data_IF_499383574716
#
_entry.id   IF_499383574716
#
_cell.length_a   1.000
_cell.length_b   1.000
_cell.length_c   1.000
_cell.angle_alpha   90.00
_cell.angle_beta   90.00
_cell.angle_gamma   90.00
#
_symmetry.space_group_name_H-M   'P 1'
#
loop_
_entity.id
_entity.type
_entity.pdbx_description
1 polymer ?
#
# COMPACT_ATOMS: atom_id res chain seq x y z
N UNK A 1 -12.77 -11.75 7.52
CA UNK A 1 -13.40 -12.45 6.78
C UNK A 1 -12.93 -12.84 5.61
N UNK A 2 -13.10 -13.78 4.79
CA UNK A 2 -13.08 -14.37 3.65
C UNK A 2 -13.63 -13.76 2.60
N UNK A 3 -13.56 -13.18 1.55
CA UNK A 3 -14.37 -13.33 0.44
C UNK A 3 -14.10 -14.21 -0.59
N UNK A 4 -15.06 -15.14 -1.31
CA UNK A 4 -15.66 -15.74 -2.38
C UNK A 4 -16.08 -15.12 -3.60
N UNK A 5 -15.34 -15.18 -4.24
CA UNK A 5 -15.65 -14.32 -6.04
C UNK A 5 -16.60 -15.32 -6.60
N UNK A 6 -18.04 -15.71 -6.77
CA UNK A 6 -18.74 -16.25 -7.55
C UNK A 6 -19.79 -15.80 -8.47
N UNK A 7 -19.93 -16.73 -9.53
CA UNK A 7 -20.57 -16.62 -10.46
C UNK A 7 -20.85 -15.92 -11.64
N UNK A 8 -21.81 -16.20 -12.62
CA UNK A 8 -21.39 -15.73 -14.06
C UNK A 8 -20.60 -14.92 -14.76
N UNK A 9 -20.98 -13.93 -13.83
CA UNK A 9 -20.38 -12.55 -14.43
C UNK A 9 -18.02 -12.82 -14.06
N UNK A 10 -17.54 -13.56 -13.63
CA UNK A 10 -16.60 -13.56 -13.45
C UNK A 10 -16.02 -14.08 -14.96
N UNK A 11 -16.16 -14.86 -15.56
CA UNK A 11 -16.54 -15.45 -17.20
C UNK A 11 -15.89 -14.34 -17.75
N UNK A 12 -16.45 -13.27 -17.54
CA UNK A 12 -15.97 -11.91 -18.60
C UNK A 12 -14.73 -10.93 -17.76
N UNK A 13 -14.44 -11.04 -16.66
CA UNK A 13 -12.98 -11.06 -16.11
C UNK A 13 -11.71 -11.11 -16.71
N UNK A 14 -10.28 -10.72 -16.76
CA UNK A 14 -9.47 -11.09 -17.42
C UNK A 14 -9.07 -11.58 -15.87
N UNK A 15 -7.56 -12.26 -16.24
CA UNK A 15 -6.25 -12.91 -15.22
C UNK A 15 -6.47 -11.72 -14.31
N UNK A 16 -5.86 -10.49 -15.22
CA UNK A 16 -5.18 -9.27 -14.77
C UNK A 16 -6.16 -8.48 -14.05
N UNK A 17 -7.34 -8.39 -14.13
CA UNK A 17 -8.79 -7.69 -13.31
C UNK A 17 -8.90 -8.42 -12.19
N UNK A 18 -8.38 -9.94 -12.32
CA UNK A 18 -8.71 -10.52 -11.11
C UNK A 18 -8.02 -10.83 -9.86
N UNK A 19 -6.13 -10.53 -10.28
CA UNK A 19 -5.44 -10.52 -9.85
C UNK A 19 -5.20 -8.82 -9.13
N UNK A 20 -6.19 -7.97 -9.77
CA UNK A 20 -5.75 -6.14 -9.34
C UNK A 20 -7.20 -6.08 -8.58
N UNK A 21 -8.33 -6.85 -8.80
CA UNK A 21 -9.54 -6.75 -7.56
C UNK A 21 -8.76 -7.91 -6.28
N UNK A 22 -8.51 -8.71 -6.42
CA UNK A 22 -7.62 -9.68 -5.24
C UNK A 22 -6.73 -8.98 -4.43
N UNK A 23 -6.03 -8.12 -4.83
CA UNK A 23 -5.12 -7.35 -4.05
C UNK A 23 -6.08 -6.08 -3.21
N UNK A 24 -6.59 -5.78 -3.85
CA UNK A 24 -7.47 -4.62 -3.09
C UNK A 24 -8.44 -5.45 -2.19
N UNK A 25 -8.67 -6.72 -1.86
CA UNK A 25 -9.35 -6.79 -0.80
C UNK A 25 -8.72 -6.89 0.56
N UNK A 26 -7.72 -6.55 0.55
CA UNK A 26 -6.29 -6.47 2.03
C UNK A 26 -7.15 -4.71 2.37
N UNK A 27 -7.74 -4.19 1.57
CA UNK A 27 -7.93 -2.66 2.12
C UNK A 27 -9.91 -3.09 3.01
N UNK A 28 -10.02 -3.82 2.66
CA UNK A 28 -11.43 -4.07 2.93
C UNK A 28 -11.33 -5.22 4.12
N UNK A 29 -9.89 -5.37 4.71
CA UNK A 29 -9.54 -5.68 5.86
C UNK A 29 -10.01 -7.58 6.04
N UNK A 30 -10.03 -7.97 4.09
CA UNK A 30 -10.24 -9.17 4.55
C UNK A 30 -8.45 -10.33 4.71
N UNK A 31 -9.18 -11.27 5.42
CA UNK A 31 -7.71 -12.52 5.80
C UNK A 31 -7.34 -12.91 4.06
N UNK A 32 -8.24 -13.52 3.16
CA UNK A 32 -8.24 -14.12 2.12
C UNK A 32 -9.19 -13.56 1.23
N UNK A 33 -8.36 -14.26 -0.19
CA UNK A 33 -10.11 -13.92 -1.41
C UNK A 33 -9.52 -15.22 -2.19
N UNK A 34 -10.74 -15.60 -2.35
CA UNK A 34 -10.74 -17.24 -3.41
C UNK A 34 -11.86 -16.91 -4.47
N UNK A 35 -11.12 -17.19 -5.97
CA UNK A 35 -12.39 -17.19 -7.15
C UNK A 35 -12.76 -18.68 -7.51
N UNK A 36 -14.18 -18.45 -7.93
CA UNK A 36 -14.36 -19.55 -8.88
C UNK A 36 -13.46 -19.53 -9.81
N UNK A 37 -12.43 -21.16 -10.04
CA UNK A 37 -12.14 -21.15 -11.92
C UNK A 37 -12.55 -21.71 -12.38
N UNK A 38 -11.93 -21.09 -13.90
CA UNK A 38 -12.71 -21.25 -15.30
C UNK A 38 -11.44 -21.43 -16.20
N UNK A 39 -11.65 -21.86 -17.12
CA UNK A 39 -10.58 -21.73 -18.65
C UNK A 39 -9.60 -20.75 -18.68
N UNK A 40 -9.99 -19.59 -18.39
CA UNK A 40 -9.15 -18.41 -17.86
C UNK A 40 -8.22 -18.27 -16.68
N UNK A 41 -8.16 -19.45 -15.84
CA UNK A 41 -7.40 -19.54 -14.69
C UNK A 41 -6.31 -20.38 -15.25
N UNK A 42 -7.09 -21.50 -15.85
CA UNK A 42 -6.10 -22.79 -16.60
C UNK A 42 -4.78 -22.17 -17.62
N UNK A 43 -5.36 -21.39 -18.72
CA UNK A 43 -4.72 -20.58 -19.50
C UNK A 43 -3.76 -19.59 -18.66
N UNK A 44 -4.04 -19.09 -17.50
CA UNK A 44 -3.09 -18.87 -17.49
C UNK A 44 -2.24 -19.16 -16.32
N UNK A 45 -1.69 -20.36 -15.76
CA UNK A 45 -1.25 -21.24 -15.36
C UNK A 45 -0.33 -22.02 -16.31
N UNK A 46 -1.14 -22.34 -17.52
CA UNK A 46 -0.08 -22.71 -18.54
C UNK A 46 0.43 -21.80 -19.32
N UNK A 47 0.27 -20.55 -19.40
CA UNK A 47 1.24 -19.74 -19.62
C UNK A 47 2.46 -19.41 -18.60
N UNK A 48 2.09 -19.33 -17.78
CA UNK A 48 3.08 -19.58 -16.64
C UNK A 48 3.98 -20.87 -16.55
N UNK A 49 3.82 -22.14 -17.64
CA UNK A 49 4.36 -23.18 -17.34
C UNK A 49 4.00 -24.52 -16.31
N UNK A 50 3.11 -23.74 -15.19
CA UNK A 50 2.51 -24.38 -14.28
C UNK A 50 1.25 -25.14 -14.82
N UNK A 51 0.70 -26.11 -15.40
CA UNK A 51 -0.61 -25.94 -15.28
C UNK A 51 -0.67 -27.09 -14.88
N UNK A 52 -0.07 -27.81 -13.83
CA UNK A 52 -0.32 -28.97 -12.78
C UNK A 52 -0.98 -28.10 -11.63
N UNK A 53 -0.76 -27.12 -11.13
CA UNK A 53 -0.90 -25.66 -10.30
C UNK A 53 -2.37 -25.91 -10.49
N UNK A 54 -3.12 -25.71 -11.46
CA UNK A 54 -4.56 -25.53 -11.83
C UNK A 54 -5.32 -26.66 -11.10
N UNK A 55 -6.30 -26.39 -10.46
CA UNK A 55 -7.20 -26.76 -9.29
C UNK A 55 -8.43 -26.19 -9.83
N UNK A 56 -9.81 -26.95 -10.09
CA UNK A 56 -11.30 -26.33 -10.20
C UNK A 56 -11.25 -26.94 -8.84
N UNK A 57 -11.79 -25.28 -8.73
CA UNK A 57 -12.66 -24.69 -7.36
C UNK A 57 -13.86 -23.89 -7.41
N UNK A 58 -14.76 -24.79 -6.86
CA UNK A 58 -16.58 -24.13 -6.67
C UNK A 58 -17.00 -24.16 -5.20
N UNK A 59 -17.92 -23.64 -5.08
CA UNK A 59 -18.71 -23.37 -4.11
C UNK A 59 -19.88 -25.17 -4.22
N UNK A 60 -19.27 -26.13 -3.21
CA UNK A 60 -20.23 -26.94 -2.99
C UNK A 60 -21.35 -26.68 -2.73
N UNK A 61 -22.61 -27.69 -3.23
CA UNK A 61 -24.12 -27.54 -2.51
C UNK A 61 -24.06 -27.25 -1.10
N UNK A 62 -24.75 -26.37 -0.68
CA UNK A 62 -25.14 -26.43 0.64
C UNK A 62 -23.97 -25.45 0.89
N UNK A 63 -23.06 -24.56 0.29
CA UNK A 63 -22.10 -23.85 1.28
C UNK A 63 -22.72 -22.69 2.15
N UNK A 64 -22.24 -22.78 2.75
CA UNK A 64 -22.85 -21.46 4.19
C UNK A 64 -22.06 -20.25 3.83
N UNK A 65 -22.41 -19.06 3.74
CA UNK A 65 -22.07 -17.64 3.44
C UNK A 65 -22.84 -16.95 4.65
N UNK A 66 -21.90 -16.15 5.88
CA UNK A 66 -22.57 -15.12 6.63
C UNK A 66 -23.04 -13.92 5.84
N UNK A 67 -22.58 -13.68 4.80
CA UNK A 67 -23.82 -12.71 3.88
C UNK A 67 -22.85 -12.71 2.53
N UNK A 68 -23.71 -11.98 1.77
CA UNK A 68 -23.31 -11.97 0.01
C UNK A 68 -23.63 -10.37 0.02
N UNK A 69 -22.81 -10.22 -1.01
CA UNK A 69 -22.57 -8.93 -1.88
C UNK A 69 -22.60 -9.16 -3.52
N UNK A 70 -24.03 -8.99 -3.90
CA UNK A 70 -24.25 -9.19 -5.46
C UNK A 70 -23.74 -7.21 -6.05
N UNK A 71 -22.88 -7.81 -7.41
CA UNK A 71 -22.46 -6.81 -8.25
C UNK A 71 -23.25 -6.70 -9.40
N UNK A 72 -23.43 -6.35 -10.52
CA UNK A 72 -24.24 -6.01 -11.49
C UNK A 72 -22.80 -5.38 -12.20
N UNK A 73 -21.97 -6.28 -13.01
CA UNK A 73 -21.08 -5.67 -13.95
C UNK A 73 -21.28 -4.91 -15.29
N UNK A 74 -22.46 -5.01 -15.23
CA UNK A 74 -23.03 -4.11 -16.57
C UNK A 74 -22.72 -2.55 -16.14
N UNK A 75 -23.34 -2.34 -14.91
CA UNK A 75 -23.37 -1.43 -14.27
C UNK A 75 -22.61 -0.44 -13.77
N UNK A 76 -21.82 -1.62 -13.63
CA UNK A 76 -20.18 -0.74 -13.00
C UNK A 76 -19.39 0.43 -14.07
N UNK A 77 -19.24 1.49 -13.43
CA UNK A 77 -18.60 2.22 -14.47
C UNK A 77 -16.56 3.05 -13.72
N UNK A 78 -16.16 3.59 -14.89
CA UNK A 78 -14.81 3.99 -14.10
C UNK A 78 -15.56 5.11 -13.03
N UNK A 79 -14.26 4.74 -11.89
CA UNK A 79 -14.32 5.62 -10.38
C UNK A 79 -13.30 6.54 -10.15
N UNK A 80 -13.29 7.59 -9.52
CA UNK A 80 -12.29 8.02 -8.97
C UNK A 80 -12.14 8.25 -7.26
N UNK A 81 -11.45 7.27 -7.04
CA UNK A 81 -10.96 7.66 -5.40
C UNK A 81 -10.63 8.73 -4.36
N UNK A 82 -10.98 9.74 -4.16
CA UNK A 82 -10.47 10.76 -3.54
C UNK A 82 -9.51 10.66 -2.28
N UNK A 83 -8.61 11.55 -1.82
CA UNK A 83 -8.21 11.63 -1.01
C UNK A 83 -8.71 11.60 0.02
N UNK A 84 -8.86 11.00 1.07
CA UNK A 84 -7.36 10.51 2.07
C UNK A 84 -7.72 9.00 2.61
N UNK A 85 -8.76 8.46 1.76
CA UNK A 85 -9.51 7.02 1.70
C UNK A 85 -9.78 6.34 0.59
N UNK A 86 -9.48 4.75 0.27
CA UNK A 86 -10.35 4.44 -0.66
C UNK A 86 -11.97 4.52 -1.11
N UNK A 87 -12.06 4.44 0.03
CA UNK A 87 -13.95 4.37 0.36
C UNK A 87 -14.48 5.96 -0.11
N UNK A 88 -13.13 7.05 -0.54
CA UNK A 88 -14.23 8.34 -0.65
C UNK A 88 -14.21 8.50 -2.14
N UNK A 89 -15.05 7.43 -2.95
CA UNK A 89 -15.19 6.94 -4.28
C UNK A 89 -16.44 7.51 -5.15
N UNK A 90 -16.04 8.09 -5.81
CA UNK A 90 -17.34 8.44 -6.98
C UNK A 90 -17.31 7.72 -8.15
N UNK A 91 -18.34 7.60 -9.20
CA UNK A 91 -17.60 7.57 -10.66
C UNK A 91 -17.35 9.02 -10.83
N UNK A 92 -16.87 8.80 -11.70
CA UNK A 92 -15.92 10.25 -12.93
C UNK A 92 -16.88 11.03 -12.89
N UNK A 93 -18.19 10.54 -13.64
CA UNK A 93 -19.09 11.05 -13.79
C UNK A 93 -19.92 12.16 -12.89
N UNK A 94 -20.06 11.15 -11.72
CA UNK A 94 -20.87 12.16 -10.72
C UNK A 94 -19.86 13.05 -9.68
N UNK A 95 -18.81 12.96 -9.81
CA UNK A 95 -17.69 13.96 -9.49
C UNK A 95 -16.85 14.87 -10.35
N UNK A 96 -17.83 15.28 -11.24
CA UNK A 96 -17.87 15.98 -12.67
C UNK A 96 -19.23 16.89 -12.99
N UNK A 97 -20.08 16.34 -12.40
CA UNK A 97 -21.33 16.92 -11.62
C UNK A 97 -21.24 18.41 -11.42
N UNK A 98 -20.35 17.81 -9.92
CA UNK A 98 -19.86 19.04 -8.63
C UNK A 98 -19.05 19.11 -8.35
N UNK A 99 -17.92 19.17 -9.37
CA UNK A 99 -16.19 18.80 -8.57
C UNK A 99 -16.05 19.95 -7.68
N UNK A 100 -16.39 21.45 -7.80
CA UNK A 100 -15.93 22.38 -6.64
C UNK A 100 -16.24 21.88 -5.34
N UNK A 101 -17.56 21.59 -4.95
CA UNK A 101 -18.37 21.26 -3.86
C UNK A 101 -17.68 20.03 -3.06
N UNK A 102 -17.59 18.88 -4.10
CA UNK A 102 -16.90 17.92 -3.69
C UNK A 102 -15.25 17.82 -3.18
N UNK A 103 -14.77 18.67 -4.19
CA UNK A 103 -13.33 19.19 -3.56
C UNK A 103 -12.98 19.43 -2.66
N UNK A 104 -13.81 21.04 -2.46
CA UNK A 104 -14.20 21.56 -1.04
C UNK A 104 -13.74 21.03 0.30
N UNK A 105 -14.74 19.24 0.24
CA UNK A 105 -14.94 18.87 1.24
C UNK A 105 -13.95 18.37 1.40
N UNK A 106 -13.11 17.56 0.49
CA UNK A 106 -11.86 16.76 1.11
C UNK A 106 -10.32 17.70 0.67
N UNK A 107 -10.96 19.04 0.55
CA UNK A 107 -10.03 19.87 0.86
C UNK A 107 -9.62 20.50 2.28
N UNK A 108 -11.01 20.70 2.92
CA UNK A 108 -10.81 20.78 4.38
C UNK A 108 -10.62 19.69 5.53
N UNK A 109 -11.33 18.60 5.13
CA UNK A 109 -10.39 17.36 5.63
C UNK A 109 -8.97 17.12 5.54
N UNK A 110 -8.67 17.59 4.17
CA UNK A 110 -6.76 17.70 3.96
C UNK A 110 -6.04 18.59 4.66
N UNK A 111 -7.00 19.95 4.92
CA UNK A 111 -6.17 20.62 6.06
C UNK A 111 -6.19 21.07 7.20
N UNK A 112 -7.05 19.70 7.54
CA UNK A 112 -7.14 19.13 9.03
C UNK A 112 -5.92 18.24 9.08
N UNK A 113 -5.81 17.36 8.33
CA UNK A 113 -4.91 16.05 8.03
C UNK A 113 -3.30 16.74 8.56
N UNK A 114 -3.39 17.56 7.11
CA UNK A 114 -2.41 18.18 7.24
C UNK A 114 -1.80 18.79 8.08
N UNK A 115 -2.54 19.75 9.00
CA UNK A 115 -2.41 20.97 9.87
C UNK A 115 -1.82 21.76 8.94
N UNK A 116 -2.44 22.07 7.85
CA UNK A 116 -1.83 23.08 6.82
C UNK A 116 -2.81 23.69 6.13
N UNK A 117 -3.15 25.26 6.37
CA UNK A 117 -4.53 25.68 5.74
C UNK A 117 -3.93 26.28 4.12
N UNK A 118 -2.85 26.34 3.79
CA UNK A 118 -2.34 26.34 2.38
C UNK A 118 -2.73 24.82 1.44
N UNK A 119 -3.19 24.20 1.55
CA UNK A 119 -3.17 22.88 1.02
C UNK A 119 -4.38 23.47 0.60
N UNK A 120 -4.72 23.18 -0.93
CA UNK A 120 -6.02 23.51 -1.90
C UNK A 120 -5.89 22.12 -2.87
N UNK A 121 -7.40 22.47 -2.83
CA UNK A 121 -7.72 21.19 -4.38
C UNK A 121 -8.88 21.72 -5.25
N UNK A 122 -9.53 22.99 -4.29
CA UNK A 122 -10.49 23.02 -5.34
C UNK A 122 -9.85 24.57 -6.54
N UNK A 123 -8.71 24.79 -6.30
CA UNK A 123 -7.79 25.40 -7.31
C UNK A 123 -7.73 24.66 -8.51
N UNK A 124 -8.02 23.30 -8.28
CA UNK A 124 -7.73 22.25 -9.82
C UNK A 124 -8.58 22.27 -10.76
N UNK A 125 -9.98 22.68 -10.25
CA UNK A 125 -10.96 23.41 -11.12
C UNK A 125 -11.07 24.96 -11.59
N UNK A 126 -10.86 24.49 -13.05
CA UNK A 126 -11.01 25.94 -13.46
C UNK A 126 -11.43 25.43 -15.03
N UNK A 127 -12.44 26.76 -15.43
CA UNK A 127 -13.36 26.59 -16.65
C UNK A 127 -14.06 25.57 -16.85
N UNK A 128 -14.81 25.17 -15.21
CA UNK A 128 -15.92 23.32 -15.28
C UNK A 128 -14.77 22.78 -15.71
N UNK A 129 -13.71 22.38 -15.63
CA UNK A 129 -12.65 21.54 -15.85
C UNK A 129 -12.15 21.33 -14.38
N UNK A 130 -11.58 19.86 -14.33
CA UNK A 130 -10.73 19.39 -13.99
C UNK A 130 -9.51 19.36 -13.87
N UNK A 131 -8.34 19.67 -13.37
CA UNK A 131 -7.15 19.26 -13.80
C UNK A 131 -6.35 18.93 -13.19
N UNK A 132 -5.75 17.65 -13.47
CA UNK A 132 -4.90 16.85 -12.32
C UNK A 132 -3.33 17.24 -13.10
N UNK A 133 -1.91 16.89 -12.29
CA UNK A 133 -1.16 17.21 -12.27
C UNK A 133 -0.10 15.86 -13.14
N UNK A 134 -0.50 14.77 -12.37
CA UNK A 134 0.48 13.47 -12.20
C UNK A 134 -0.92 12.34 -12.55
N UNK A 135 -0.24 11.75 -13.72
CA UNK A 135 -1.09 10.12 -13.60
C UNK A 135 0.22 8.74 -13.34
N UNK A 136 0.14 7.50 -12.57
CA UNK A 136 1.19 6.84 -12.60
C UNK A 136 0.03 5.87 -12.34
N UNK A 137 0.87 4.68 -13.59
CA UNK A 137 -0.05 3.45 -13.34
C UNK A 137 1.26 2.57 -12.69
N UNK A 138 1.05 1.98 -11.60
CA UNK A 138 1.97 0.92 -11.07
C UNK A 138 1.21 -0.09 -10.09
N UNK A 139 2.57 -0.94 -9.43
CA UNK A 139 2.39 -1.84 -8.30
C UNK A 139 1.05 -3.13 -9.40
N UNK A 140 1.22 -3.99 -8.30
CA UNK A 140 0.65 -5.53 -8.25
C UNK A 140 -1.00 -4.99 -8.70
N UNK A 141 -1.46 -4.18 -8.63
CA UNK A 141 -3.28 -3.49 -9.10
C UNK A 141 -2.45 -2.93 -10.41
N UNK A 142 -2.05 -1.78 -10.57
CA UNK A 142 -1.76 -1.09 -11.80
C UNK A 142 -1.11 -1.95 -12.75
N UNK A 143 0.06 -2.23 -12.70
CA UNK A 143 1.05 -2.58 -13.55
C UNK A 143 0.94 -3.79 -14.29
N UNK A 144 -0.40 -4.02 -14.34
CA UNK A 144 0.00 -5.58 -15.42
C UNK A 144 -0.29 -5.40 -16.70
N UNK A 145 -0.17 -6.18 -17.33
CA UNK A 145 -0.04 -6.26 -18.74
C UNK A 145 -0.74 -5.66 -19.26
N UNK A 146 -2.35 -6.05 -19.25
CA UNK A 146 -3.75 -5.67 -20.00
C UNK A 146 -3.57 -4.03 -19.42
N UNK A 147 -3.46 -3.43 -18.22
CA UNK A 147 -3.82 -2.66 -17.86
C UNK A 147 -2.94 -1.37 -18.98
N UNK A 148 -1.34 -1.85 -18.71
CA UNK A 148 -0.64 -1.05 -19.48
C UNK A 148 -0.85 -0.95 -20.93
N UNK A 149 -0.92 -2.08 -21.22
CA UNK A 149 -1.22 -2.08 -23.15
C UNK A 149 -2.33 -1.28 -23.30
N UNK A 150 -3.61 -1.48 -22.63
CA UNK A 150 -4.57 -0.66 -23.02
C UNK A 150 -4.25 0.86 -22.95
N UNK A 151 -3.73 1.44 -21.81
CA UNK A 151 -3.30 2.42 -21.79
C UNK A 151 -2.26 2.98 -22.97
N UNK A 152 -1.33 2.22 -23.13
CA UNK A 152 -0.55 2.39 -24.58
C UNK A 152 -1.61 2.65 -25.99
N UNK A 153 -2.43 1.99 -26.25
CA UNK A 153 -3.56 1.80 -27.42
C UNK A 153 -4.78 3.16 -27.13
N UNK A 154 -5.05 3.58 -25.60
CA UNK A 154 -5.61 4.42 -25.96
C UNK A 154 -4.49 6.07 -26.32
N UNK A 155 -3.25 5.53 -25.73
CA UNK A 155 -2.39 7.22 -26.25
C UNK A 155 -1.90 7.22 -27.04
N UNK A 156 -1.87 5.60 -28.34
CA UNK A 156 -1.63 5.76 -29.31
C UNK A 156 -1.85 7.03 -30.39
N UNK A 157 -0.59 7.68 -31.17
CA UNK A 157 -0.58 8.73 -31.75
C UNK A 157 -0.95 10.17 -31.17
N UNK A 158 -0.91 9.94 -29.46
CA UNK A 158 -0.96 10.64 -29.14
C UNK A 158 0.01 11.93 -28.13
N UNK A 159 0.17 13.32 -27.80
CA UNK A 159 0.95 14.12 -27.14
C UNK A 159 0.49 13.99 -25.39
N UNK A 160 0.77 13.64 -24.65
CA UNK A 160 0.71 14.07 -23.26
C UNK A 160 0.28 15.88 -22.76
N UNK A 161 1.30 16.21 -23.43
CA UNK A 161 1.65 17.58 -23.10
C UNK A 161 2.70 17.97 -22.40
N UNK A 162 2.90 19.39 -21.48
CA UNK A 162 3.73 19.09 -20.60
C UNK A 162 3.47 19.82 -19.46
N UNK A 163 2.24 19.88 -19.47
CA UNK A 163 1.29 20.26 -17.76
C UNK A 163 1.05 18.91 -17.34
N UNK A 164 1.25 17.69 -17.72
CA UNK A 164 0.61 16.65 -17.38
C UNK A 164 2.09 15.48 -17.04
N UNK A 165 2.10 14.92 -15.88
CA UNK A 165 3.23 14.22 -16.16
C UNK A 165 2.86 12.67 -16.17
N UNK A 166 3.68 11.86 -16.55
CA UNK A 166 2.94 10.24 -16.42
C UNK A 166 3.74 9.33 -16.50
N UNK A 167 4.00 8.63 -15.44
CA UNK A 167 4.90 7.45 -15.24
C UNK A 167 3.90 6.18 -15.02
N UNK A 168 4.78 5.06 -16.00
CA UNK A 168 4.34 3.69 -15.87
C UNK A 168 5.39 2.16 -15.16
N UNK A 169 5.02 1.81 -14.43
CA UNK A 169 5.78 0.81 -13.55
C UNK A 169 5.42 -0.60 -13.93
N UNK A 170 5.36 -1.31 -14.57
CA UNK A 170 5.23 -2.91 -15.01
C UNK A 170 5.29 -3.60 -13.36
N UNK A 171 4.35 -4.56 -13.16
CA UNK A 171 4.16 -5.64 -12.19
C UNK A 171 5.38 -6.15 -11.73
N UNK A 172 6.03 -6.25 -13.11
CA UNK A 172 7.19 -7.46 -12.52
C UNK A 172 8.24 -7.22 -14.31
N UNK A 173 9.28 -7.65 -14.36
CA UNK A 173 10.55 -7.66 -15.38
C UNK A 173 9.93 -8.89 -16.11
N UNK A 174 9.14 -10.15 -15.97
CA UNK A 174 7.91 -10.17 -17.26
C UNK A 174 7.32 -9.55 -17.91
N UNK A 175 6.50 -8.96 -17.31
CA UNK A 175 5.82 -7.74 -17.67
C UNK A 175 6.55 -6.69 -18.57
N UNK A 176 7.30 -6.30 -17.89
CA UNK A 176 8.16 -5.32 -18.62
C UNK A 176 8.31 -5.84 -19.94
N UNK A 177 9.18 -7.08 -20.15
CA UNK A 177 9.47 -7.79 -21.14
C UNK A 177 8.59 -7.96 -22.31
N UNK A 178 7.46 -8.25 -21.79
CA UNK A 178 6.37 -8.52 -22.78
C UNK A 178 6.07 -7.73 -23.42
N UNK A 179 5.93 -6.17 -22.80
CA UNK A 179 5.58 -4.45 -22.84
C UNK A 179 6.09 -4.09 -24.10
N UNK A 180 7.74 -4.30 -23.57
CA UNK A 180 8.58 -3.86 -25.16
C UNK A 180 8.74 -5.24 -26.23
N UNK A 181 8.76 -6.16 -26.15
CA UNK A 181 8.30 -7.14 -27.27
C UNK A 181 7.45 -6.72 -28.11
N UNK A 182 6.68 -6.60 -27.53
CA UNK A 182 5.27 -6.35 -28.47
C UNK A 182 4.80 -4.59 -28.34
N UNK A 183 5.83 -3.80 -28.44
CA UNK A 183 6.57 -2.59 -28.38
C UNK A 183 5.52 -1.22 -27.81
N UNK A 184 4.63 -1.55 -27.04
CA UNK A 184 3.96 -1.26 -25.83
C UNK A 184 4.78 0.47 -25.30
N UNK A 185 5.92 0.03 -24.83
CA UNK A 185 7.36 0.47 -23.70
C UNK A 185 7.44 1.70 -25.20
N UNK A 186 7.90 1.46 -26.29
CA UNK A 186 8.24 2.67 -27.22
C UNK A 186 6.97 3.35 -27.49
N UNK A 187 5.68 2.91 -27.66
CA UNK A 187 4.54 3.68 -27.84
C UNK A 187 4.17 4.52 -26.86
N UNK A 188 3.93 4.16 -25.37
CA UNK A 188 4.05 5.10 -24.70
C UNK A 188 5.51 6.01 -24.25
N UNK A 189 6.78 6.07 -24.73
CA UNK A 189 7.39 6.81 -24.71
C UNK A 189 7.31 7.56 -25.85
N UNK A 190 6.64 7.73 -27.02
CA UNK A 190 6.59 8.50 -27.82
C UNK A 190 5.38 9.09 -27.93
N UNK A 191 4.61 9.38 -26.58
CA UNK A 191 3.70 10.37 -26.34
C UNK A 191 4.41 10.86 -25.02
N UNK A 192 5.58 11.11 -24.42
CA UNK A 192 6.06 11.29 -23.40
C UNK A 192 6.01 11.03 -22.32
N UNK A 193 5.12 9.50 -21.90
CA UNK A 193 5.29 8.99 -21.14
C UNK A 193 6.60 8.46 -20.95
N UNK A 194 6.98 8.26 -19.07
CA UNK A 194 8.17 7.64 -18.36
C UNK A 194 7.82 6.13 -18.31
N UNK A 195 8.22 5.62 -18.65
CA UNK A 195 8.13 4.02 -18.55
C UNK A 195 9.19 3.45 -17.94
N UNK A 196 9.31 3.10 -16.72
CA UNK A 196 10.09 2.62 -15.76
C UNK A 196 10.22 0.86 -15.50
N UNK A 197 11.82 1.03 -14.40
CA UNK A 197 11.44 -1.27 -14.13
C UNK A 197 10.47 -1.35 -13.25
N UNK A 198 9.96 -2.60 -13.01
CA UNK A 198 9.23 -3.31 -11.89
C UNK A 198 9.64 -2.45 -10.50
N UNK A 199 9.21 -1.46 -9.93
CA UNK A 199 9.20 -1.06 -8.75
C UNK A 199 7.72 -0.49 -7.86
N UNK A 200 7.73 -1.05 -6.47
CA UNK A 200 6.21 -0.64 -5.86
C UNK A 200 6.40 0.52 -5.09
N UNK A 201 7.24 1.75 -5.39
CA UNK A 201 8.01 2.19 -4.91
C UNK A 201 6.34 3.75 -4.84
N UNK A 202 6.09 3.99 -5.73
CA UNK A 202 5.05 4.89 -5.78
C UNK A 202 3.57 4.46 -5.13
N UNK A 203 2.95 3.76 -4.58
CA UNK A 203 2.44 2.92 -3.96
C UNK A 203 2.82 3.19 -2.28
N UNK A 204 3.78 3.60 -1.93
CA UNK A 204 4.06 3.75 -0.86
C UNK A 204 5.25 5.12 -0.69
N UNK A 205 4.71 6.21 -1.61
CA UNK A 205 5.49 7.41 -1.80
C UNK A 205 6.94 7.17 -1.80
N UNK A 206 7.91 6.58 -2.66
CA UNK A 206 8.92 6.29 -2.96
C UNK A 206 8.74 6.41 -4.64
N UNK A 207 9.90 7.85 -4.90
CA UNK A 207 9.66 8.16 -6.68
C UNK A 207 8.34 8.45 -6.85
N UNK A 208 8.32 9.73 -7.76
CA UNK A 208 7.24 10.08 -8.38
C UNK A 208 6.64 11.07 -7.51
N UNK A 209 7.06 11.63 -6.46
CA UNK A 209 6.87 12.99 -5.25
C UNK A 209 5.74 14.09 -6.81
N UNK A 210 4.76 14.00 -6.11
CA UNK A 210 4.05 15.09 -7.56
C UNK A 210 4.76 16.83 -6.86
N UNK A 211 4.41 17.61 -7.98
CA UNK A 211 4.93 18.89 -7.30
C UNK A 211 4.26 19.41 -6.16
N UNK A 212 4.35 20.16 -5.15
CA UNK A 212 3.53 20.98 -4.22
C UNK A 212 2.46 21.46 -4.74
N UNK A 213 1.85 21.08 -3.57
CA UNK A 213 0.12 21.05 -3.79
C UNK A 213 -0.47 20.60 -5.36
N UNK A 214 0.29 19.49 -5.52
CA UNK A 214 -0.26 18.55 -6.71
C UNK A 214 -1.17 17.31 -6.34
N UNK A 215 -2.17 17.48 -7.65
CA UNK A 215 -3.14 16.03 -7.48
C UNK A 215 -2.33 15.26 -8.28
N UNK A 216 -2.18 13.74 -7.59
CA UNK A 216 -1.82 12.59 -8.18
C UNK A 216 -2.96 11.61 -8.59
N UNK A 217 -3.41 11.55 -9.62
CA UNK A 217 -3.90 9.74 -10.37
C UNK A 217 -3.18 8.93 -10.23
N UNK A 218 -3.32 7.61 -9.63
CA UNK A 218 -2.96 7.00 -9.60
C UNK A 218 -3.73 5.08 -9.79
N UNK A 219 -3.47 4.24 -10.59
CA UNK A 219 -3.63 2.60 -10.16
C UNK A 219 -2.66 2.30 -9.20
N UNK A 220 -2.72 2.17 -8.46
CA UNK A 220 -2.42 1.70 -7.03
C UNK A 220 -3.42 1.26 -5.96
N UNK A 221 -3.19 1.21 -4.78
CA UNK A 221 -3.70 0.37 -3.56
C UNK A 221 -4.07 1.49 -2.85
N UNK A 222 -3.60 2.71 -2.56
CA UNK A 222 -3.92 3.08 -1.39
C UNK A 222 -3.70 4.70 -1.71
N UNK A 223 -4.71 5.61 -0.84
CA UNK A 223 -4.61 6.95 -1.38
C UNK A 223 -4.48 7.63 0.24
N UNK A 224 -4.13 6.67 0.82
CA UNK A 224 -3.71 7.66 2.74
C UNK A 224 -2.98 8.62 2.29
N UNK A 225 -3.00 9.84 3.64
CA UNK A 225 -2.40 10.83 3.64
C UNK A 225 -0.78 10.43 3.69
N UNK A 226 -0.16 11.60 2.58
CA UNK A 226 0.90 11.39 2.10
C UNK A 226 1.92 9.78 1.66
N UNK A 227 0.94 9.56 0.76
CA UNK A 227 0.86 8.28 0.11
C UNK A 227 1.41 8.33 -1.49
N UNK A 228 1.50 9.80 -1.76
CA UNK A 228 2.35 10.04 -2.54
C UNK A 228 3.63 10.67 -3.05
N UNK A 229 4.41 10.85 -1.45
CA UNK A 229 5.39 10.96 -0.85
C UNK A 229 5.71 11.89 -0.49
N UNK A 230 4.74 13.04 -0.44
CA UNK A 230 5.26 14.21 0.17
C UNK A 230 5.55 14.78 2.00
N UNK A 231 6.23 15.33 1.83
CA UNK A 231 7.11 15.78 3.14
C UNK A 231 6.71 16.48 3.95
N UNK A 232 4.99 17.34 4.74
CA UNK A 232 4.93 18.35 4.82
C UNK A 232 6.14 19.19 6.17
N UNK A 233 6.86 17.84 6.88
CA UNK A 233 7.65 18.73 7.68
C UNK A 233 8.57 19.66 6.99
N UNK A 234 8.87 19.29 5.41
CA UNK A 234 9.83 20.03 4.41
C UNK A 234 8.67 20.90 3.88
N UNK A 235 7.81 20.97 4.66
CA UNK A 235 6.81 22.66 3.57
C UNK A 235 6.23 21.74 2.18
N UNK A 236 6.16 20.41 1.94
CA UNK A 236 5.70 19.98 0.75
C UNK A 236 4.33 19.41 0.80
N UNK A 237 3.22 19.66 -0.01
CA UNK A 237 1.67 19.57 0.08
C UNK A 237 1.48 18.54 -1.29
N UNK A 238 0.91 17.40 -1.16
CA UNK A 238 0.15 17.12 -1.99
C UNK A 238 -1.02 15.99 -1.86
N UNK A 239 -1.26 15.60 -2.86
CA UNK A 239 -2.66 14.31 -2.79
C UNK A 239 -2.65 13.38 -3.78
N UNK A 240 -2.97 12.33 -3.56
CA UNK A 240 -3.67 11.03 -3.82
C UNK A 240 -4.76 10.26 -4.03
N UNK A 241 -5.26 10.77 -5.87
CA UNK A 241 -6.50 10.29 -6.04
C UNK A 241 -6.37 8.25 -6.39
N UNK A 242 -7.22 7.50 -6.46
CA UNK A 242 -7.44 6.32 -7.20
C UNK A 242 -8.11 6.01 -8.19
N UNK A 243 -7.39 5.72 -9.76
CA UNK A 243 -8.13 5.36 -10.84
C UNK A 243 -8.20 4.66 -11.27
N UNK A 244 -8.85 4.04 -12.08
CA UNK A 244 -8.48 2.86 -13.03
C UNK A 244 -7.28 3.23 -14.33
N UNK A 245 -6.40 2.45 -14.77
CA UNK A 245 -5.76 2.94 -15.95
C UNK A 245 -5.74 3.23 -16.97
N UNK A 246 -6.93 2.95 -17.39
CA UNK A 246 -7.61 3.52 -18.62
C UNK A 246 -8.27 4.84 -18.70
N UNK A 247 -8.69 5.19 -17.53
CA UNK A 247 -8.99 6.71 -17.19
C UNK A 247 -8.23 7.79 -16.80
N UNK A 248 -7.18 7.09 -16.46
CA UNK A 248 -5.12 7.75 -16.18
C UNK A 248 -5.13 8.03 -17.78
N UNK A 249 -5.23 7.19 -18.30
CA UNK A 249 -4.50 7.20 -19.96
C UNK A 249 -5.03 7.85 -20.45
N UNK A 250 -6.56 7.72 -20.63
CA UNK A 250 -7.62 9.31 -20.85
C UNK A 250 -7.48 10.96 -20.60
N UNK A 251 -7.14 10.55 -19.57
CA UNK A 251 -6.57 11.99 -18.78
C UNK A 251 -5.39 12.84 -19.27
N UNK A 252 -4.50 11.69 -19.46
CA UNK A 252 -3.13 11.93 -20.24
C UNK A 252 -3.58 12.44 -21.82
N UNK A 253 -4.12 11.67 -22.50
CA UNK A 253 -4.72 11.57 -23.94
C UNK A 253 -5.09 13.09 -23.90
N UNK A 254 -6.04 13.74 -22.70
CA UNK A 254 -6.49 15.39 -22.81
C UNK A 254 -5.40 16.30 -21.82
N UNK A 255 -4.37 16.32 -22.06
CA UNK A 255 -2.81 16.89 -21.57
C UNK A 255 -3.88 17.17 -20.33
N UNK A 256 -3.84 16.57 -19.03
CA UNK A 256 -4.68 16.71 -18.01
C UNK A 256 -5.84 16.74 -17.35
N UNK A 257 -6.74 16.93 -18.78
CA UNK A 257 -8.20 17.31 -17.71
C UNK A 257 -9.08 15.80 -17.88
N UNK A 258 -9.09 15.97 -16.34
CA UNK A 258 -9.93 14.83 -15.97
C UNK A 258 -10.81 14.08 -16.94
N UNK A 259 -10.55 12.62 -17.20
CA UNK A 259 -11.12 12.74 -18.58
C UNK A 259 -11.91 10.42 -17.92
N UNK A 260 -12.99 10.53 -18.56
CA UNK A 260 -13.52 8.86 -18.41
C UNK A 260 -13.38 8.10 -19.43
N UNK A 261 -12.32 6.78 -19.46
CA UNK A 261 -12.00 6.07 -20.23
C UNK A 261 -13.34 5.36 -21.55
N UNK A 262 -14.54 5.96 -20.93
CA UNK A 262 -15.78 5.89 -21.44
C UNK A 262 -15.99 6.47 -22.56
N UNK A 263 -15.16 8.17 -22.05
CA UNK A 263 -15.61 8.96 -22.86
C UNK A 263 -14.67 9.02 -24.73
N UNK A 264 -13.99 7.86 -24.83
CA UNK A 264 -12.79 7.89 -25.66
C UNK A 264 -13.14 6.65 -26.64
N UNK A 265 -13.29 6.82 -27.74
CA UNK A 265 -13.17 5.89 -28.59
C UNK A 265 -11.67 5.33 -29.04
N UNK A 266 -11.08 3.88 -28.67
CA UNK A 266 -10.15 3.39 -28.66
C UNK A 266 -10.37 1.93 -29.02
N UNK A 267 -8.92 1.59 -29.61
CA UNK A 267 -8.96 0.00 -30.11
C UNK A 267 -9.03 -0.89 -28.32
N UNK A 268 -9.79 -1.69 -28.73
CA UNK A 268 -8.87 -2.96 -27.21
C UNK A 268 -8.36 -3.81 -27.44
N UNK A 269 -8.36 -4.00 -28.78
CA UNK A 269 -7.24 -5.19 -29.43
C UNK A 269 -5.95 -5.13 -29.02
N UNK A 270 -5.36 -5.51 -28.04
CA UNK A 270 -3.92 -5.40 -27.59
C UNK A 270 -3.48 -7.04 -27.82
N UNK A 271 -2.11 -7.06 -27.81
CA UNK A 271 -1.52 -8.07 -28.31
C UNK A 271 -1.24 -8.82 -26.99
N UNK A 272 -1.64 -10.34 -27.19
CA UNK A 272 -1.38 -11.39 -26.10
C UNK A 272 -0.30 -11.38 -25.34
N UNK A 273 -0.50 -11.05 -24.46
CA UNK A 273 0.63 -11.46 -23.26
C UNK A 273 1.67 -12.86 -23.50
N UNK A 274 2.98 -13.14 -23.35
CA UNK A 274 3.69 -14.62 -22.95
C UNK A 274 4.51 -13.97 -22.38
N UNK A 275 4.18 -14.83 -20.95
CA UNK A 275 5.18 -15.37 -19.94
C UNK A 275 6.24 -15.73 -20.56
N UNK A 276 7.42 -14.83 -20.00
CA UNK A 276 8.53 -15.36 -20.01
C UNK A 276 10.06 -15.00 -18.82
N UNK A 277 10.07 -16.21 -18.13
CA UNK A 277 10.46 -16.30 -16.66
C UNK A 277 12.49 -16.06 -16.90
N UNK A 278 12.89 -16.04 -18.36
CA UNK A 278 14.43 -15.89 -18.51
C UNK A 278 14.85 -15.01 -18.17
N UNK A 279 14.35 -13.71 -17.54
CA UNK A 279 15.03 -12.69 -17.05
C UNK A 279 15.58 -12.92 -15.80
N UNK A 280 14.25 -14.08 -14.84
CA UNK A 280 14.37 -14.19 -13.75
C UNK A 280 15.78 -15.30 -13.28
N UNK A 281 15.38 -15.93 -14.44
CA UNK A 281 16.95 -17.34 -14.56
C UNK A 281 18.29 -16.80 -14.56
N UNK A 282 18.29 -15.58 -15.01
CA UNK A 282 19.61 -14.75 -15.24
C UNK A 282 20.17 -13.92 -14.64
N UNK A 283 19.22 -13.75 -13.32
CA UNK A 283 19.33 -12.74 -12.56
C UNK A 283 19.07 -13.08 -10.79
N UNK A 284 18.31 -14.22 -10.87
CA UNK A 284 18.52 -14.80 -9.49
C UNK A 284 18.59 -15.86 -9.55
N UNK A 285 19.47 -16.46 -8.12
CA UNK A 285 19.38 -17.62 -7.66
C UNK A 285 18.90 -18.38 -7.81
N UNK A 286 18.64 -19.61 -8.14
CA UNK A 286 17.41 -20.67 -8.15
C UNK A 286 18.30 -21.62 -7.01
N UNK A 287 17.78 -21.40 -5.68
CA UNK A 287 18.22 -22.58 -4.55
C UNK A 287 17.44 -23.55 -4.10
N UNK A 288 16.75 -23.75 -5.30
CA UNK A 288 15.38 -24.85 -4.84
C UNK A 288 15.93 -26.38 -5.26
N UNK A 289 15.99 -27.19 -4.34
CA UNK A 289 17.13 -28.21 -4.39
C UNK A 289 18.85 -28.51 -4.29
N UNK A 290 19.07 -26.58 -4.33
CA UNK A 290 21.02 -26.70 -4.49
C UNK A 290 20.56 -26.22 -3.48
N UNK A 291 19.98 -26.23 -2.02
CA UNK A 291 20.58 -25.87 -0.97
C UNK A 291 21.96 -26.21 -0.35
N UNK A 292 22.85 -24.41 -0.14
CA UNK A 292 23.99 -24.50 0.33
C UNK A 292 24.00 -23.94 1.72
N UNK A 293 23.89 -24.72 2.41
CA UNK A 293 23.69 -24.57 4.11
C UNK A 293 24.83 -23.94 4.74
N UNK A 294 25.98 -24.58 4.14
CA UNK A 294 27.34 -23.63 4.74
C UNK A 294 27.68 -22.80 4.12
N UNK A 295 27.16 -21.70 3.06
CA UNK A 295 27.17 -20.85 2.54
C UNK A 295 27.18 -19.29 3.27
N UNK A 296 28.03 -18.81 4.00
CA UNK A 296 28.00 -17.25 4.73
C UNK A 296 26.96 -16.22 3.85
N UNK A 297 25.98 -15.65 4.93
CA UNK A 297 25.37 -14.59 4.55
C UNK A 297 25.80 -13.47 4.36
N UNK A 298 26.04 -12.67 3.69
CA UNK A 298 26.42 -11.57 3.28
C UNK A 298 25.48 -10.38 3.29
N UNK A 299 25.22 -9.62 4.40
CA UNK A 299 24.61 -8.25 3.99
C UNK A 299 24.84 -7.06 3.71
N UNK A 300 23.83 -6.85 2.65
CA UNK A 300 24.18 -5.41 1.89
C UNK A 300 24.34 -4.39 3.40
N UNK A 301 24.71 -3.23 2.99
CA UNK A 301 24.68 -1.83 3.64
C UNK A 301 23.58 -1.29 4.58
N UNK A 302 22.40 -2.05 4.37
CA UNK A 302 20.98 -1.52 5.42
C UNK A 302 20.63 -2.85 5.72
N UNK A 303 21.04 -3.99 5.45
CA UNK A 303 20.47 -5.10 6.40
C UNK A 303 21.29 -5.73 7.77
N UNK A 304 20.52 -5.85 8.09
CA UNK A 304 20.50 -6.16 9.51
C UNK A 304 20.00 -7.35 10.11
N UNK A 305 20.54 -7.89 10.95
CA UNK A 305 19.57 -9.19 12.00
C UNK A 305 18.96 -8.66 13.06
N UNK A 306 18.03 -9.39 13.43
CA UNK A 306 17.18 -8.69 14.67
C UNK A 306 17.90 -8.62 15.22
N UNK A 307 17.59 -8.13 16.68
CA UNK A 307 18.61 -7.35 17.72
C UNK A 307 18.15 -8.50 18.79
N UNK A 308 18.67 -8.94 19.92
CA UNK A 308 18.51 -9.75 20.72
C UNK A 308 17.02 -9.29 21.35
N UNK A 309 16.27 -9.99 21.59
CA UNK A 309 15.22 -9.13 22.55
C UNK A 309 14.89 -9.94 24.08
N UNK A 310 14.32 -8.86 24.92
CA UNK A 310 14.22 -9.57 26.22
C UNK A 310 12.92 -10.29 26.25
N UNK A 311 13.03 -11.36 26.25
CA UNK A 311 11.93 -12.71 26.50
C UNK A 311 10.90 -12.17 27.91
N UNK A 312 10.16 -12.35 27.30
CA UNK A 312 8.31 -11.93 28.16
C UNK A 312 8.38 -12.35 29.31
N UNK A 313 8.30 -12.46 30.58
CA UNK A 313 8.09 -13.05 31.92
C UNK A 313 6.67 -13.67 31.87
N UNK A 314 6.77 -13.87 33.35
CA UNK A 314 5.57 -14.64 33.75
C UNK A 314 4.25 -13.26 33.98
N UNK A 315 4.90 -12.30 34.25
CA UNK A 315 4.40 -10.71 34.55
C UNK A 315 4.69 -9.95 34.25
N UNK A 316 4.08 -9.16 33.77
CA UNK A 316 4.55 -7.66 32.95
C UNK A 316 4.23 -6.90 33.77
N UNK A 317 5.32 -5.56 34.28
CA UNK A 317 4.79 -4.43 34.66
C UNK A 317 5.29 -3.67 33.49
N UNK A 318 4.03 -2.92 33.13
CA UNK A 318 4.01 -2.20 31.83
C UNK A 318 3.86 -0.30 32.38
N UNK A 319 4.94 0.35 31.78
CA UNK A 319 4.72 1.63 31.59
C UNK A 319 4.01 2.21 30.03
N UNK A 320 3.17 2.90 30.51
CA UNK A 320 2.40 3.40 29.48
C UNK A 320 3.39 4.50 28.88
N UNK A 321 4.14 4.74 27.82
CA UNK A 321 5.01 5.64 27.18
C UNK A 321 4.11 6.53 25.78
N UNK A 322 3.50 5.83 25.39
CA UNK A 322 2.34 6.54 24.43
C UNK A 322 0.97 5.88 24.48
N UNK A 323 -0.37 7.34 24.08
CA UNK A 323 -1.65 7.40 24.32
C UNK A 323 -2.00 7.60 22.86
N UNK A 324 -2.71 6.93 22.09
CA UNK A 324 -3.09 7.54 20.87
C UNK A 324 -4.72 7.53 20.60
N UNK A 325 -5.32 8.42 20.64
CA UNK A 325 -6.53 8.88 21.06
C UNK A 325 -7.30 8.98 19.52
N UNK A 326 -6.80 8.68 18.78
CA UNK A 326 -7.41 8.59 17.05
C UNK A 326 -8.05 7.22 17.06
N UNK A 327 -9.48 7.52 16.36
CA UNK A 327 -10.17 6.12 16.21
C UNK A 327 -9.68 5.10 15.76
N UNK A 328 -8.46 5.08 14.78
CA UNK A 328 -7.82 4.32 13.69
C UNK A 328 -6.34 4.92 14.02
N UNK A 329 -5.56 4.00 14.05
CA UNK A 329 -3.90 4.78 13.77
C UNK A 329 -3.31 3.39 12.65
N UNK A 330 -3.49 4.25 11.50
CA UNK A 330 -2.84 3.27 10.26
C UNK A 330 -1.01 3.08 10.86
N UNK A 331 -0.88 2.38 9.67
CA UNK A 331 0.58 1.62 9.64
C UNK A 331 1.44 3.00 9.30
N UNK A 332 1.49 3.26 8.67
CA UNK A 332 2.02 5.17 7.55
C UNK A 332 1.99 5.73 8.98
N UNK A 333 1.29 5.77 9.80
CA UNK A 333 1.32 6.71 11.05
C UNK A 333 2.33 5.97 12.15
N UNK A 334 2.51 4.69 12.23
CA UNK A 334 3.29 3.95 13.15
C UNK A 334 4.42 4.46 12.67
N UNK A 335 4.84 3.59 11.28
CA UNK A 335 5.89 3.30 10.45
C UNK A 335 6.03 4.12 9.56
N UNK A 336 6.37 5.28 9.09
CA UNK A 336 6.39 6.36 8.11
C UNK A 336 7.17 5.64 6.51
N UNK A 337 6.11 4.78 5.54
CA UNK A 337 6.55 4.10 4.77
C UNK A 337 7.65 4.76 3.77
N UNK A 338 7.27 6.09 3.16
CA UNK A 338 8.26 6.52 2.31
C UNK A 338 9.57 6.71 3.27
N UNK A 339 9.26 7.21 4.32
CA UNK A 339 10.96 7.55 5.05
C UNK A 339 11.82 6.34 5.25
N UNK A 340 11.24 5.61 5.69
CA UNK A 340 11.85 4.25 6.01
C UNK A 340 11.61 3.12 4.96
N UNK A 341 11.61 3.50 3.94
CA UNK A 341 12.34 2.51 2.90
C UNK A 341 12.83 1.68 2.42
N UNK A 342 14.20 2.57 3.03
CA UNK A 342 15.88 1.43 2.64
C UNK A 342 16.46 1.19 4.18
N UNK A 343 15.24 1.14 5.39
CA UNK A 343 15.61 0.28 6.40
C UNK A 343 14.49 -0.52 6.67
N UNK A 344 14.27 -0.90 5.58
CA UNK A 344 13.10 -2.40 5.62
C UNK A 344 13.45 -3.99 6.51
N UNK A 345 14.69 -3.71 6.17
CA UNK A 345 15.65 -4.93 6.81
C UNK A 345 16.72 -4.85 7.45
N UNK A 346 16.19 -3.35 8.09
CA UNK A 346 17.49 -3.40 9.38
C UNK A 346 16.27 -3.05 10.74
N UNK A 347 15.79 -4.17 12.02
CA UNK A 347 14.95 -3.80 12.49
C UNK A 347 15.17 -2.89 13.55
N UNK A 348 16.23 -2.03 13.67
CA UNK A 348 16.85 -1.01 14.47
C UNK A 348 17.19 0.12 14.26
N UNK A 349 17.54 0.26 12.97
CA UNK A 349 17.19 1.26 12.35
C UNK A 349 16.09 2.05 11.86
N UNK A 350 14.99 0.71 11.41
CA UNK A 350 13.30 0.76 11.28
C UNK A 350 12.35 1.30 12.60
N UNK A 351 12.99 0.62 13.74
CA UNK A 351 12.21 1.40 14.73
C UNK A 351 12.63 2.66 15.22
N UNK A 352 13.52 2.95 14.81
CA UNK A 352 13.85 4.73 15.35
C UNK A 352 13.20 5.48 14.63
N UNK A 353 11.87 4.91 13.78
CA UNK A 353 11.04 5.64 12.56
C UNK A 353 9.46 5.50 13.38
N UNK A 354 9.46 4.77 15.18
CA UNK A 354 8.72 4.27 15.11
C UNK A 354 7.69 5.29 16.45
N UNK A 355 6.14 6.01 15.38
CA UNK A 355 5.26 7.09 15.34
C UNK A 355 5.74 8.25 15.73
N UNK A 356 7.19 8.36 14.60
CA UNK A 356 7.83 10.00 14.65
C UNK A 356 7.12 10.78 14.00
N UNK A 357 5.98 10.78 13.65
CA UNK A 357 4.84 11.08 12.90
C UNK A 357 4.28 11.81 14.06
N UNK A 358 3.45 10.77 14.78
CA UNK A 358 2.41 11.10 15.59
C UNK A 358 2.67 11.24 16.69
N UNK A 359 3.97 10.85 17.55
CA UNK A 359 4.19 10.85 18.62
C UNK A 359 6.13 11.08 18.82
N UNK A 360 6.44 12.10 18.31
CA UNK A 360 8.41 12.07 17.81
C UNK A 360 9.10 11.52 19.56
N UNK A 361 8.40 11.97 20.43
CA UNK A 361 9.22 11.46 21.89
C UNK A 361 9.40 10.32 22.14
N UNK A 362 8.29 8.69 21.37
CA UNK A 362 8.03 7.81 21.64
C UNK A 362 9.18 6.86 21.73
N UNK A 363 9.89 7.26 21.06
CA UNK A 363 11.39 6.53 20.79
C UNK A 363 12.01 6.50 21.90
N UNK A 364 12.49 7.70 21.97
CA UNK A 364 12.99 7.73 23.52
C UNK A 364 12.59 7.49 24.39
N UNK A 365 11.10 7.55 24.75
CA UNK A 365 10.17 7.38 26.09
C UNK A 365 10.43 5.77 26.33
N UNK A 366 10.55 4.99 24.95
CA UNK A 366 9.99 3.28 25.21
C UNK A 366 12.07 2.98 25.41
N UNK A 367 13.15 3.52 24.50
CA UNK A 367 14.24 3.06 24.79
C UNK A 367 14.61 3.62 26.43
N UNK A 368 14.18 4.60 27.26
CA UNK A 368 14.29 4.65 28.29
C UNK A 368 13.84 3.13 29.09
N UNK A 369 12.61 3.01 29.31
CA UNK A 369 12.34 1.74 29.82
C UNK A 369 12.88 0.67 29.51
N UNK A 370 13.09 -0.01 28.37
CA UNK A 370 14.03 -0.68 27.83
C UNK A 370 15.67 -0.84 28.35
N UNK A 371 15.97 0.27 28.36
CA UNK A 371 17.40 0.72 30.01
C UNK A 371 17.13 0.35 31.11
N UNK A 372 16.28 0.85 31.19
CA UNK A 372 15.64 0.32 32.72
C UNK A 372 15.47 -0.71 33.54
N UNK A 373 14.91 -2.08 32.49
CA UNK A 373 14.75 -3.30 31.97
C UNK A 373 16.13 -3.52 31.92
N UNK A 374 16.87 -3.61 31.13
CA UNK A 374 18.07 -4.01 31.31
C UNK A 374 19.17 -4.12 32.45
N UNK A 375 19.24 -2.78 32.87
CA UNK A 375 19.85 -2.55 34.75
C UNK A 375 19.10 -3.31 35.38
N UNK A 376 17.51 -3.51 35.52
CA UNK A 376 17.43 -4.32 36.48
C UNK A 376 18.12 -5.47 36.78
N UNK A 377 17.88 -6.40 35.36
CA UNK A 377 18.72 -7.82 35.26
C UNK A 377 19.93 -7.51 35.74
N UNK A 378 20.81 -6.43 35.72
CA UNK A 378 21.89 -7.02 35.94
C UNK A 378 21.79 -6.68 37.87
N UNK A 379 21.45 -5.32 38.11
CA UNK A 379 21.33 -4.99 39.14
C UNK A 379 20.54 -5.55 40.26
N UNK A 380 19.21 -5.81 40.02
CA UNK A 380 18.19 -6.62 40.59
C UNK A 380 17.04 -5.14 41.25
N UNK A 381 17.64 -4.37 40.45
CA UNK A 381 16.71 -3.06 41.38
C UNK A 381 16.15 -2.19 40.19
N UNK A 382 14.28 -1.96 40.04
CA UNK A 382 13.70 -0.52 39.13
C UNK A 382 14.40 0.52 39.90
N UNK A 383 14.52 1.61 38.68
CA UNK A 383 14.43 3.08 39.26
C UNK A 383 13.88 3.21 40.12
N UNK A 384 13.67 4.35 41.12
CA UNK A 384 13.52 4.86 41.95
C UNK A 384 12.19 5.41 42.19
N UNK A 385 11.63 6.05 40.50
CA UNK A 385 10.56 6.73 39.89
C UNK A 385 9.62 5.76 40.06
N UNK A 386 10.12 4.53 39.74
CA UNK A 386 9.20 3.42 39.09
C UNK A 386 8.55 2.60 40.61
N UNK A 387 9.59 2.71 41.44
CA UNK A 387 9.30 2.17 42.97
C UNK A 387 8.53 2.99 43.84
N UNK A 388 8.70 4.24 43.49
CA UNK A 388 7.71 5.32 43.92
C UNK A 388 6.17 5.55 43.36
N UNK A 389 6.25 5.57 42.32
CA UNK A 389 4.79 4.97 41.66
C UNK A 389 4.06 3.61 42.13
N UNK A 390 4.90 2.89 42.49
CA UNK A 390 4.21 1.33 42.76
C UNK A 390 3.79 1.60 44.32
N UNK A 391 4.56 2.36 44.95
CA UNK A 391 4.28 2.45 46.02
C UNK A 391 4.34 1.03 46.98
N UNK A 392 3.33 0.51 47.76
CA UNK A 392 3.76 -0.95 48.20
C UNK A 392 3.85 -2.17 47.64
N UNK A 393 3.48 -1.88 46.44
CA UNK A 393 3.20 -2.72 45.56
C UNK A 393 4.59 -3.59 44.96
N UNK A 394 4.97 -4.63 45.42
CA UNK A 394 6.17 -5.54 44.97
C UNK A 394 5.72 -6.24 43.49
N UNK A 395 6.84 -6.08 42.49
CA UNK A 395 6.91 -6.93 41.74
C UNK A 395 6.92 -8.26 42.06
N UNK A 396 6.14 -9.66 41.86
CA UNK A 396 6.84 -10.93 41.47
C UNK A 396 7.88 -11.10 41.05
N UNK A 397 8.34 -11.97 41.67
CA UNK A 397 9.39 -13.03 40.53
C UNK A 397 9.31 -13.16 39.21
N UNK A 398 10.32 -13.01 38.03
CA UNK A 398 9.68 -13.30 36.83
C UNK A 398 8.81 -12.43 36.43
N UNK A 399 8.75 -10.88 36.94
CA UNK A 399 8.21 -10.13 36.26
C UNK A 399 9.18 -9.15 35.32
N UNK A 400 8.71 -9.40 34.26
CA UNK A 400 9.98 -8.59 33.04
C UNK A 400 8.86 -6.97 33.04
N UNK A 401 9.90 -5.85 33.44
CA UNK A 401 9.33 -4.60 33.17
C UNK A 401 9.60 -4.02 31.26
N UNK A 402 8.51 -3.29 30.70
CA UNK A 402 8.60 -2.77 29.90
C UNK A 402 7.88 -1.51 29.29
N UNK A 403 7.36 -1.03 27.87
CA UNK A 403 6.89 -0.17 27.80
C UNK A 403 5.44 -0.55 26.83
N UNK A 404 4.22 0.02 27.05
CA UNK A 404 3.20 -0.14 26.11
C UNK A 404 2.86 0.95 25.58
N UNK A 405 2.20 0.89 24.22
CA UNK A 405 0.84 2.03 23.84
C UNK A 405 0.12 1.63 23.77
N UNK A 406 -0.78 2.74 24.29
CA UNK A 406 -2.34 2.88 24.37
C UNK A 406 -3.08 3.52 23.22
N UNK A 407 -4.46 2.46 22.68
CA UNK A 407 -4.58 2.98 21.28
C UNK A 407 -6.50 2.61 21.06
N UNK A 408 -6.90 3.14 20.32
CA UNK A 408 -8.34 2.75 19.97
C UNK A 408 -7.92 1.61 19.12
N UNK A 409 -7.72 1.81 17.76
CA UNK A 409 -7.46 0.75 16.80
C UNK A 409 -6.35 0.68 16.00
N UNK A 410 -5.55 0.08 16.21
CA UNK A 410 -4.32 0.53 15.68
C UNK A 410 -4.00 -0.76 14.68
N UNK A 411 -3.17 -0.55 13.72
CA UNK A 411 -2.38 -0.87 12.27
C UNK A 411 -3.16 -1.74 11.39
N UNK A 412 -4.07 -0.16 10.93
CA UNK A 412 -4.66 -0.48 9.60
C UNK A 412 -3.80 0.01 8.59
N UNK A 413 -3.39 -0.50 7.44
CA UNK A 413 -2.90 -0.25 6.05
C UNK A 413 -1.49 -1.57 5.99
N UNK A 414 -0.71 -1.38 5.70
CA UNK A 414 -0.19 -2.43 4.65
C UNK A 414 1.09 -3.27 5.76
N UNK A 415 2.21 -2.32 6.13
CA UNK A 415 3.20 -2.61 7.07
C UNK A 415 2.73 -3.23 8.62
N UNK A 416 1.87 -4.22 9.06
CA UNK A 416 1.16 -4.17 9.56
C UNK A 416 2.30 -5.42 10.51
N UNK A 417 2.79 -6.04 10.53
CA UNK A 417 4.10 -7.11 11.19
C UNK A 417 5.23 -6.30 11.47
N UNK A 418 5.58 -5.02 10.64
CA UNK A 418 6.99 -4.38 10.94
C UNK A 418 6.83 -3.42 11.80
N UNK A 419 5.05 -2.62 11.82
CA UNK A 419 5.22 -1.47 12.64
C UNK A 419 4.66 -2.46 14.12
N UNK A 420 4.30 -3.49 14.29
CA UNK A 420 3.95 -4.36 15.89
C UNK A 420 5.58 -4.44 15.78
N UNK A 421 6.76 -4.94 15.58
CA UNK A 421 7.75 -5.95 15.43
C UNK A 421 8.82 -4.87 15.95
N UNK A 422 8.36 -3.45 15.37
CA UNK A 422 9.55 -1.92 15.67
C UNK A 422 9.21 -1.95 17.26
N UNK A 423 7.94 -1.57 17.87
CA UNK A 423 7.67 -1.79 18.94
C UNK A 423 8.35 -2.40 19.92
N UNK A 424 8.51 -3.59 19.67
CA UNK A 424 8.82 -5.16 20.56
C UNK A 424 10.98 -4.68 19.90
N UNK A 425 11.01 -3.97 19.02
CA UNK A 425 12.40 -4.07 19.14
C UNK A 425 12.91 -3.07 20.34
N UNK A 426 11.82 -1.52 19.78
CA UNK A 426 12.45 -0.77 21.61
C UNK A 426 11.76 -1.31 22.94
N UNK A 427 11.87 -2.69 23.04
CA UNK A 427 11.13 -2.88 24.36
C UNK A 427 9.72 -2.88 24.46
N UNK A 428 9.10 -2.75 23.64
CA UNK A 428 7.53 -2.76 24.03
C UNK A 428 7.07 -4.05 24.30
N UNK A 429 6.61 -4.35 25.21
CA UNK A 429 5.86 -6.03 26.06
C UNK A 429 4.86 -6.33 25.69
N UNK A 430 3.39 -4.99 25.66
CA UNK A 430 2.49 -4.74 25.15
C UNK A 430 2.01 -4.30 24.09
N UNK A 431 0.95 -4.09 23.41
CA UNK A 431 -0.42 -3.17 23.27
C UNK A 431 -1.85 -3.08 23.70
N UNK A 432 -2.18 -2.14 24.47
CA UNK A 432 -3.62 -1.99 24.71
C UNK A 432 -4.35 -1.27 23.77
N UNK A 433 -5.24 -1.85 23.41
CA UNK A 433 -6.32 -0.91 22.23
C UNK A 433 -7.65 -1.57 22.86
N UNK A 434 -8.97 -0.99 22.15
CA UNK A 434 -9.89 -1.40 21.92
C UNK A 434 -10.48 -2.58 21.20
N UNK A 435 -9.92 -2.50 20.20
CA UNK A 435 -9.45 -3.22 18.87
C UNK A 435 -8.59 -3.18 17.74
N UNK A 436 -8.09 -4.43 17.53
CA UNK A 436 -6.95 -4.20 16.21
C UNK A 436 -7.37 -4.06 15.13
N UNK A 437 -6.90 -3.26 14.26
CA UNK A 437 -7.12 -2.83 12.69
C UNK A 437 -7.33 -4.48 12.11
N UNK A 438 -6.11 -4.58 12.27
CA UNK A 438 -6.29 -5.89 11.29
C UNK A 438 -5.69 -7.29 12.39
N UNK A 439 -5.60 -8.34 11.43
CA UNK A 439 -4.76 -9.47 12.41
C UNK A 439 -3.44 -9.72 12.26
N UNK A 440 -2.86 -9.19 11.22
CA UNK A 440 -1.49 -9.86 10.81
C UNK A 440 -0.30 -8.26 11.72
N UNK A 441 -1.02 -6.85 12.37
CA UNK A 441 -0.88 -6.10 13.52
C UNK A 441 -0.96 -6.35 14.78
N UNK A 442 -1.89 -7.55 14.88
CA UNK A 442 -2.03 -8.12 16.54
C UNK A 442 -0.62 -9.86 16.86
N UNK A 443 -1.02 -10.46 15.55
CA UNK A 443 -0.11 -11.82 15.64
C UNK A 443 1.65 -11.04 16.02
#
# INVERSE_FOLDING_TARGET
>A
KILEFVGPGIANLSMDFRNGIDVMTTETTCLSSVWETDEKTKDYFEQHGRPEAYRELRPQEGAYYDAAVVIDLSRVEPMIALPFHPSNAYTIREFLENPVEILAKVEAQGRKIKGDNSFTLTDKVKDGKVYIDQGIIAGCAGGMYENIAEAAEILRGKNIGTDFSFSVYPSSQPVYKGLTENGYTAMLMETGAIVKTAFCGPCFGAGDVPANNGLSIRHTTRNFENREGSRPKDGQLAAVALMDARSIAATAANGGVLTSALDLDYSRRIKKYRYDGSIYQNRVYHGWGNAKPEEALVYGPNIADWPEQIALGKHLLMRVVSVLTDPVTTTDELIPSGETSSYRSNPLKLAEFTLSRKDPSYVGRAKAVQKDELSRRETGALPEEVLTALGAFKPEEGTVYGSVVVSNSPGDGSAREQAASCQRVLGGVANICKQYATKRYRS
#
